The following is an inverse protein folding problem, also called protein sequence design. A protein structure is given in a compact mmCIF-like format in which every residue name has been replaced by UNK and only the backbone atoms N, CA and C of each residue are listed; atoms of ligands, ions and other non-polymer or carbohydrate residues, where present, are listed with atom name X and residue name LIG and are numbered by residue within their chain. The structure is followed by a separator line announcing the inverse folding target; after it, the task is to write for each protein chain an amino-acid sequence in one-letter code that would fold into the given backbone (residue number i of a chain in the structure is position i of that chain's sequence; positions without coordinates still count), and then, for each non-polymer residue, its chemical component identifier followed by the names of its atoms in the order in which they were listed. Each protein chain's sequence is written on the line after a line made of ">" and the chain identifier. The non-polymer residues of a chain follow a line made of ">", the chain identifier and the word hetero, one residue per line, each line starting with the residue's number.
data_IF_140479577293
#
_entry.id   IF_140479577293
#
_cell.length_a   1.000
_cell.length_b   1.000
_cell.length_c   1.000
_cell.angle_alpha   90.00
_cell.angle_beta   90.00
_cell.angle_gamma   90.00
#
_symmetry.space_group_name_H-M   'P 1'
#
loop_
_entity.id
_entity.type
_entity.pdbx_description
1 polymer ?
#
# COMPACT_ATOMS: atom_id res chain seq x y z
N UNK A 1 50.13 25.62 -1.23
CA UNK A 1 51.98 25.83 -0.98
C UNK A 1 52.13 26.96 -1.84
N UNK A 2 52.71 28.01 -1.34
CA UNK A 2 52.96 28.80 -1.73
C UNK A 2 54.50 29.51 -1.62
N UNK A 3 55.73 29.57 -2.64
CA UNK A 3 56.89 29.64 -2.06
C UNK A 3 57.39 30.94 -2.77
N UNK A 4 57.26 32.05 -1.74
CA UNK A 4 57.87 33.32 -2.02
C UNK A 4 59.24 33.19 -1.12
N UNK A 5 61.06 33.40 -1.44
CA UNK A 5 61.44 34.07 -0.86
C UNK A 5 62.53 34.80 -1.95
N UNK A 6 62.34 36.21 -1.28
CA UNK A 6 63.08 37.37 -1.70
C UNK A 6 64.12 37.52 -0.53
N UNK A 7 65.61 37.92 -1.61
CA UNK A 7 66.72 38.98 -0.99
C UNK A 7 67.86 38.30 -0.69
N UNK A 8 69.29 38.07 -0.76
CA UNK A 8 69.97 38.31 -0.84
C UNK A 8 70.90 39.26 -1.06
N UNK A 9 70.96 40.72 -0.79
CA UNK A 9 72.19 41.53 -1.06
C UNK A 9 73.67 40.66 -0.72
N UNK A 10 74.62 40.80 -1.20
CA UNK A 10 76.06 40.95 -1.13
C UNK A 10 76.72 41.98 -2.25
N UNK A 11 77.09 43.32 -1.80
CA UNK A 11 77.65 44.10 -2.13
C UNK A 11 79.55 43.37 -1.91
N UNK A 12 80.91 43.50 -2.75
CA UNK A 12 81.99 43.59 -2.56
C UNK A 12 82.56 44.64 -3.04
N UNK A 13 82.92 46.07 -2.10
CA UNK A 13 83.65 47.04 -2.04
C UNK A 13 85.23 46.76 -2.54
N UNK A 14 85.73 47.67 -3.20
CA UNK A 14 86.93 48.06 -3.38
C UNK A 14 87.87 46.95 -3.91
N UNK A 15 88.79 48.01 -5.00
CA UNK A 15 90.62 48.64 -4.79
C UNK A 15 90.84 49.11 -6.13
N UNK A 16 91.18 50.44 -6.52
CA UNK A 16 91.79 50.88 -7.47
C UNK A 16 93.35 50.68 -6.81
N UNK A 17 94.36 50.71 -7.88
CA UNK A 17 94.88 52.16 -8.38
C UNK A 17 95.00 51.72 -9.67
N UNK A 18 94.69 53.16 -10.72
CA UNK A 18 95.52 54.60 -10.33
C UNK A 18 96.73 54.37 -12.02
N UNK A 19 96.39 55.38 -13.04
CA UNK A 19 97.17 55.74 -14.12
C UNK A 19 96.97 55.15 -15.56
N UNK A 20 95.95 55.50 -16.29
CA UNK A 20 95.94 55.49 -17.72
C UNK A 20 95.25 56.63 -18.51
N UNK A 21 94.85 57.95 -17.47
CA UNK A 21 94.41 58.92 -18.22
C UNK A 21 95.40 59.72 -19.17
N UNK A 22 96.00 58.75 -20.25
CA UNK A 22 96.40 59.32 -21.00
C UNK A 22 95.44 60.03 -22.14
N UNK A 23 95.54 61.20 -23.01
CA UNK A 23 94.68 61.55 -23.78
C UNK A 23 93.52 62.43 -23.36
N UNK A 24 94.35 63.45 -22.23
CA UNK A 24 92.92 64.75 -22.42
C UNK A 24 93.54 65.71 -23.21
N UNK A 25 93.23 65.58 -24.17
CA UNK A 25 93.41 66.11 -26.37
C UNK A 25 92.42 66.32 -26.70
N UNK A 26 91.21 66.01 -26.08
CA UNK A 26 89.75 66.04 -27.53
C UNK A 26 89.73 67.30 -27.23
N UNK A 27 89.30 68.17 -28.55
CA UNK A 27 88.81 69.18 -28.52
C UNK A 27 87.59 69.46 -27.77
N UNK A 28 87.14 70.61 -27.08
CA UNK A 28 85.38 70.45 -25.97
C UNK A 28 84.38 69.73 -27.26
N UNK A 29 84.61 69.80 -28.51
CA UNK A 29 83.70 69.80 -29.63
C UNK A 29 83.55 68.23 -29.59
N UNK A 30 84.88 67.29 -29.80
CA UNK A 30 84.82 65.98 -29.73
C UNK A 30 84.19 65.37 -28.80
N UNK A 31 84.19 65.68 -27.57
CA UNK A 31 83.33 65.55 -25.76
C UNK A 31 82.10 65.33 -26.51
N UNK A 32 81.58 66.93 -27.22
CA UNK A 32 80.07 66.93 -27.58
C UNK A 32 79.61 66.22 -28.35
N UNK A 33 80.42 65.89 -29.89
CA UNK A 33 79.96 65.00 -30.53
C UNK A 33 80.15 63.33 -30.27
N UNK A 34 80.93 63.22 -29.23
CA UNK A 34 80.68 61.74 -28.34
C UNK A 34 79.37 61.71 -27.36
N UNK A 35 79.02 62.59 -26.62
CA UNK A 35 77.51 63.08 -26.02
C UNK A 35 76.67 62.96 -27.00
N UNK A 36 76.38 63.71 -28.15
CA UNK A 36 75.59 63.31 -29.00
C UNK A 36 75.24 62.14 -29.71
N UNK A 37 76.50 61.46 -30.02
CA UNK A 37 76.08 59.76 -30.29
C UNK A 37 75.41 59.20 -29.18
N UNK A 38 76.07 59.41 -28.33
CA UNK A 38 75.67 58.37 -27.08
C UNK A 38 73.66 58.83 -26.48
N UNK A 39 74.00 60.78 -26.73
CA UNK A 39 72.20 60.61 -26.24
C UNK A 39 71.29 59.81 -27.46
N UNK A 40 71.68 60.06 -28.33
CA UNK A 40 70.88 59.93 -30.22
C UNK A 40 70.86 57.75 -29.72
N UNK A 41 71.90 57.40 -29.28
CA UNK A 41 72.06 55.84 -29.27
C UNK A 41 70.94 55.62 -27.97
N UNK A 42 70.80 56.65 -26.66
CA UNK A 42 70.16 56.42 -25.97
C UNK A 42 68.60 56.74 -26.53
N UNK A 43 68.50 57.29 -26.95
CA UNK A 43 66.53 57.55 -27.93
C UNK A 43 66.46 56.89 -28.60
N UNK A 44 67.48 56.02 -29.74
CA UNK A 44 66.97 55.04 -30.31
C UNK A 44 67.08 53.33 -29.23
N UNK A 45 67.08 53.36 -28.13
CA UNK A 45 67.04 52.25 -27.65
C UNK A 45 66.22 52.31 -26.94
N UNK A 46 65.49 53.90 -26.39
CA UNK A 46 64.15 54.23 -25.43
C UNK A 46 62.87 53.95 -26.44
N UNK A 47 63.21 54.08 -27.93
CA UNK A 47 61.94 54.48 -28.84
C UNK A 47 62.16 52.39 -29.23
N UNK A 48 63.12 51.49 -29.01
CA UNK A 48 63.09 50.44 -29.65
C UNK A 48 62.44 49.92 -28.37
N UNK A 49 62.40 49.88 -27.15
CA UNK A 49 62.05 49.74 -25.43
C UNK A 49 60.61 50.27 -25.70
N UNK A 50 60.26 51.50 -25.88
CA UNK A 50 58.58 52.03 -26.20
C UNK A 50 57.75 50.88 -27.12
N UNK A 51 58.74 50.94 -28.27
CA UNK A 51 57.87 49.83 -29.14
C UNK A 51 57.83 48.81 -28.67
N UNK A 52 58.39 47.86 -27.94
CA UNK A 52 58.21 46.42 -27.29
C UNK A 52 57.68 46.40 -26.26
N UNK A 53 57.36 47.77 -25.60
CA UNK A 53 56.48 47.25 -24.25
C UNK A 53 54.97 47.84 -24.92
N UNK A 54 54.89 48.46 -26.04
CA UNK A 54 53.40 48.48 -26.79
C UNK A 54 52.98 47.37 -27.71
N UNK A 55 54.04 46.73 -27.70
CA UNK A 55 53.75 45.14 -28.58
C UNK A 55 53.56 44.66 -27.23
N UNK A 56 53.84 44.14 -26.29
CA UNK A 56 53.69 43.35 -25.17
C UNK A 56 52.15 43.91 -24.53
N UNK A 57 52.22 45.10 -24.33
CA UNK A 57 50.63 45.48 -23.65
C UNK A 57 49.29 45.40 -24.59
N UNK A 58 49.52 45.49 -26.10
CA UNK A 58 48.96 44.83 -26.86
C UNK A 58 48.45 43.32 -26.87
N UNK A 59 49.60 42.41 -26.80
CA UNK A 59 49.47 41.05 -26.21
C UNK A 59 48.87 40.86 -25.02
N UNK A 60 48.87 41.50 -24.19
CA UNK A 60 48.71 40.82 -22.79
C UNK A 60 47.05 41.82 -22.98
N UNK A 61 46.60 42.79 -23.64
CA UNK A 61 45.61 43.50 -23.56
C UNK A 61 44.56 42.32 -24.78
N UNK A 62 44.94 41.56 -25.74
CA UNK A 62 44.18 41.10 -26.68
C UNK A 62 44.11 39.04 -25.61
N UNK A 63 45.18 39.12 -24.64
CA UNK A 63 45.05 37.83 -23.92
C UNK A 63 44.09 37.94 -22.69
N UNK A 64 44.04 39.09 -21.94
CA UNK A 64 42.78 39.12 -20.70
C UNK A 64 41.63 39.25 -21.51
N UNK A 65 41.38 40.11 -22.97
CA UNK A 65 39.79 39.85 -23.11
C UNK A 65 39.78 38.15 -23.58
N UNK A 66 40.60 38.05 -24.69
CA UNK A 66 40.46 36.27 -24.65
C UNK A 66 40.29 35.52 -23.47
N UNK A 67 40.69 35.89 -22.00
CA UNK A 67 40.52 35.09 -20.90
C UNK A 67 39.22 35.60 -20.17
N UNK A 68 38.94 37.16 -20.73
CA UNK A 68 37.57 37.43 -19.88
C UNK A 68 36.06 37.24 -20.69
N UNK A 69 36.27 36.61 -22.07
CA UNK A 69 35.23 35.56 -23.20
C UNK A 69 35.08 34.52 -22.75
N UNK A 70 36.18 33.88 -22.35
CA UNK A 70 36.06 32.35 -21.61
C UNK A 70 35.89 32.44 -20.56
N UNK A 71 36.28 33.26 -19.85
CA UNK A 71 35.62 33.46 -18.15
C UNK A 71 33.55 33.28 -18.33
N UNK A 72 33.26 34.53 -19.19
CA UNK A 72 31.87 34.58 -19.41
C UNK A 72 31.05 33.31 -20.26
N UNK A 73 31.76 33.14 -21.24
CA UNK A 73 31.04 31.73 -22.15
C UNK A 73 31.09 30.28 -20.67
N UNK A 74 32.21 30.31 -20.24
CA UNK A 74 32.08 28.77 -18.83
C UNK A 74 30.91 29.32 -17.64
N UNK A 75 30.77 30.75 -17.43
CA UNK A 75 30.25 31.16 -16.26
C UNK A 75 28.38 31.04 -17.41
N UNK A 76 27.99 31.34 -18.64
CA UNK A 76 26.93 31.03 -18.99
C UNK A 76 26.50 29.43 -18.92
N UNK A 77 28.24 28.59 -19.44
CA UNK A 77 27.75 27.15 -19.35
C UNK A 77 27.44 26.51 -18.13
N UNK A 78 28.04 27.09 -16.61
CA UNK A 78 27.56 26.26 -15.88
C UNK A 78 26.26 26.95 -15.06
N UNK A 79 26.06 28.20 -15.43
CA UNK A 79 24.28 28.75 -14.94
C UNK A 79 23.43 27.66 -15.61
N UNK A 80 23.73 27.83 -17.12
CA UNK A 80 22.50 26.83 -18.00
C UNK A 80 22.89 25.25 -17.48
N UNK A 81 23.83 24.40 -16.78
CA UNK A 81 24.13 23.49 -16.45
C UNK A 81 23.27 23.27 -15.03
N UNK A 82 23.62 24.39 -14.13
CA UNK A 82 22.96 24.55 -13.03
C UNK A 82 20.86 24.43 -13.05
N UNK A 83 20.63 25.09 -13.97
CA UNK A 83 19.06 25.33 -14.24
C UNK A 83 18.95 23.97 -14.78
N UNK A 84 19.70 23.68 -15.41
CA UNK A 84 19.27 21.82 -16.14
C UNK A 84 19.06 21.14 -14.75
N UNK A 85 19.81 21.13 -13.94
CA UNK A 85 19.84 20.18 -13.29
C UNK A 85 19.31 20.06 -12.03
N UNK A 86 18.62 21.43 -11.75
CA UNK A 86 17.72 22.17 -10.78
C UNK A 86 16.32 21.67 -11.56
N UNK A 87 16.40 22.33 -13.16
CA UNK A 87 15.36 21.35 -13.35
C UNK A 87 14.70 19.76 -13.65
N UNK A 88 15.87 19.09 -13.63
CA UNK A 88 15.74 17.65 -13.84
C UNK A 88 15.71 17.28 -12.04
N UNK A 89 16.04 17.76 -11.24
CA UNK A 89 15.37 17.16 -10.01
C UNK A 89 14.04 17.45 -9.44
N UNK A 90 13.81 19.05 -10.37
CA UNK A 90 12.06 19.68 -10.02
C UNK A 90 11.68 18.49 -10.89
N UNK A 91 11.85 17.83 -11.74
CA UNK A 91 10.86 16.32 -12.27
C UNK A 91 10.95 15.42 -11.79
N UNK A 92 11.86 14.79 -11.00
CA UNK A 92 12.32 13.81 -10.52
C UNK A 92 11.60 14.02 -9.53
N UNK A 93 11.05 14.90 -8.43
CA UNK A 93 10.61 15.11 -7.39
C UNK A 93 9.09 14.47 -7.77
N UNK A 94 8.63 15.50 -8.66
CA UNK A 94 7.42 15.16 -9.30
C UNK A 94 7.01 13.80 -9.72
N UNK A 95 7.72 13.06 -10.57
CA UNK A 95 7.88 11.72 -10.67
C UNK A 95 7.67 10.61 -9.03
N UNK A 96 8.16 10.97 -8.13
CA UNK A 96 8.39 10.46 -7.04
C UNK A 96 7.17 10.55 -6.33
N UNK A 97 6.50 11.90 -6.41
CA UNK A 97 5.49 11.92 -5.60
C UNK A 97 4.06 11.71 -6.53
N UNK A 98 4.31 11.31 -7.78
CA UNK A 98 3.18 10.91 -8.36
C UNK A 98 3.03 9.32 -8.43
N UNK A 99 4.31 8.89 -8.56
CA UNK A 99 4.36 7.18 -8.16
C UNK A 99 4.24 7.09 -6.80
N UNK A 100 4.73 7.75 -6.19
CA UNK A 100 3.70 7.60 -4.17
C UNK A 100 2.19 7.45 -4.21
N UNK A 101 1.84 8.79 -4.99
CA UNK A 101 0.07 8.68 -5.31
C UNK A 101 -0.14 8.14 -5.57
N UNK A 102 0.08 7.34 -6.64
CA UNK A 102 -0.36 6.36 -7.47
C UNK A 102 0.09 4.98 -6.90
N UNK A 103 0.64 4.74 -6.12
CA UNK A 103 1.03 3.65 -5.31
C UNK A 103 -0.06 3.58 -3.72
N UNK A 104 -0.29 4.81 -3.41
CA UNK A 104 -1.18 4.88 -2.22
C UNK A 104 -2.32 4.66 -2.75
N UNK A 105 -3.27 5.06 -3.93
CA UNK A 105 -4.11 5.03 -4.43
C UNK A 105 -4.47 3.44 -4.87
N UNK A 106 -3.69 3.10 -5.20
CA UNK A 106 -3.26 1.35 -5.66
C UNK A 106 -3.59 0.53 -4.31
N UNK A 107 -3.38 0.74 -3.74
CA UNK A 107 -3.25 0.42 -2.37
C UNK A 107 -4.32 0.64 -1.05
N UNK A 108 -5.17 1.68 -1.46
CA UNK A 108 -6.23 1.74 -1.32
C UNK A 108 -7.60 0.79 -2.02
N UNK A 109 -7.75 0.98 -3.26
CA UNK A 109 -8.52 -0.16 -3.89
C UNK A 109 -8.22 -1.35 -3.95
N UNK A 110 -6.69 -2.09 -3.26
CA UNK A 110 -6.57 -2.90 -3.03
C UNK A 110 -7.20 -3.71 -1.58
N UNK A 111 -7.09 -2.47 -0.70
CA UNK A 111 -7.57 -2.78 0.45
C UNK A 111 -9.14 -2.98 0.33
N UNK A 112 -9.82 -2.09 -0.32
CA UNK A 112 -11.06 -1.75 -0.61
C UNK A 112 -12.02 -3.06 -0.79
N UNK A 113 -11.06 -3.56 -2.26
CA UNK A 113 -11.68 -4.81 -2.66
C UNK A 113 -11.43 -6.31 -2.14
N UNK A 114 -10.72 -6.29 -1.27
CA UNK A 114 -10.55 -7.16 -0.48
C UNK A 114 -11.06 -7.05 0.61
N UNK A 115 -11.47 -5.98 1.51
CA UNK A 115 -12.58 -5.77 2.71
C UNK A 115 -14.13 -6.54 1.85
N UNK A 116 -14.66 -5.37 0.69
CA UNK A 116 -15.37 -6.09 -0.12
C UNK A 116 -15.62 -7.76 -0.52
N UNK A 117 -14.65 -8.47 -0.69
CA UNK A 117 -15.12 -9.75 -1.14
C UNK A 117 -14.72 -10.64 0.08
N UNK A 118 -14.20 -10.05 1.48
CA UNK A 118 -14.43 -10.76 2.91
C UNK A 118 -15.68 -10.61 3.26
N UNK A 119 -16.66 -9.18 2.82
CA UNK A 119 -17.54 -8.99 3.14
C UNK A 119 -18.80 -9.81 2.61
N UNK A 120 -18.92 -10.24 1.31
CA UNK A 120 -19.64 -10.88 0.11
C UNK A 120 -19.33 -12.53 0.96
N UNK A 121 -18.05 -13.01 1.20
CA UNK A 121 -17.59 -14.35 2.06
C UNK A 121 -18.61 -14.56 3.25
N UNK A 122 -18.71 -13.18 3.92
CA UNK A 122 -18.99 -13.73 5.28
C UNK A 122 -20.98 -13.38 5.30
N UNK A 123 -21.18 -12.68 3.86
CA UNK A 123 -22.66 -12.75 3.98
C UNK A 123 -23.09 -14.08 3.19
N UNK A 124 -22.46 -14.61 2.12
CA UNK A 124 -22.54 -15.82 1.22
C UNK A 124 -22.62 -17.17 2.42
N UNK A 125 -21.47 -17.12 3.93
CA UNK A 125 -21.48 -18.19 4.57
C UNK A 125 -23.08 -17.97 5.45
N UNK A 126 -22.89 -16.61 5.79
CA UNK A 126 -24.26 -16.44 6.77
C UNK A 126 -25.71 -16.81 6.52
N UNK A 127 -26.07 -16.68 4.76
CA UNK A 127 -27.12 -16.80 4.15
C UNK A 127 -27.08 -18.40 4.04
N UNK A 128 -25.68 -18.92 3.64
CA UNK A 128 -25.76 -20.64 3.63
C UNK A 128 -26.18 -21.46 4.74
N UNK A 129 -25.65 -21.09 5.81
CA UNK A 129 -26.35 -21.23 7.07
C UNK A 129 -27.46 -21.12 7.62
N UNK A 130 -28.28 -19.59 7.10
CA UNK A 130 -29.80 -19.84 7.55
C UNK A 130 -30.78 -20.32 6.71
N UNK A 131 -30.19 -20.46 5.54
CA UNK A 131 -31.42 -21.50 4.41
C UNK A 131 -31.12 -22.69 5.08
N UNK A 132 -29.34 -23.54 5.51
CA UNK A 132 -29.93 -24.62 6.14
C UNK A 132 -30.14 -25.08 7.11
N UNK A 133 -30.84 -24.22 8.01
CA UNK A 133 -31.55 -24.02 9.46
C UNK A 133 -33.38 -23.69 8.99
N UNK A 134 -33.32 -23.37 7.96
CA UNK A 134 -35.05 -22.91 7.54
C UNK A 134 -35.07 -24.51 6.68
N UNK A 135 -34.24 -25.17 5.73
CA UNK A 135 -34.45 -26.55 5.45
C UNK A 135 -34.77 -27.77 6.47
N UNK A 136 -33.59 -27.41 6.98
CA UNK A 136 -33.80 -28.55 8.69
C UNK A 136 -35.30 -27.91 9.39
N UNK A 137 -35.73 -26.98 9.70
CA UNK A 137 -37.08 -26.48 10.15
C UNK A 137 -38.04 -26.68 9.57
N UNK A 138 -37.78 -26.55 8.52
CA UNK A 138 -38.93 -27.03 7.46
C UNK A 138 -39.34 -28.86 7.36
N UNK A 139 -38.29 -29.47 7.03
CA UNK A 139 -38.04 -31.27 7.28
C UNK A 139 -38.58 -31.40 8.72
N UNK A 140 -38.54 -30.95 9.63
CA UNK A 140 -39.09 -31.22 10.82
C UNK A 140 -40.39 -31.21 11.20
N UNK A 141 -40.78 -29.82 9.94
CA UNK A 141 -42.24 -29.38 10.20
C UNK A 141 -43.00 -30.53 9.41
N UNK A 142 -42.50 -30.70 8.55
CA UNK A 142 -43.26 -31.89 7.03
C UNK A 142 -43.29 -33.16 8.03
N UNK A 143 -42.41 -33.96 9.30
CA UNK A 143 -42.22 -35.06 9.81
C UNK A 143 -43.16 -35.01 10.71
N UNK A 144 -43.39 -33.91 11.59
CA UNK A 144 -44.77 -33.23 12.49
C UNK A 144 -45.81 -33.44 11.45
N UNK A 145 -46.33 -32.73 10.77
CA UNK A 145 -47.34 -32.87 9.83
C UNK A 145 -47.73 -34.53 9.25
N UNK A 146 -46.64 -35.16 8.99
CA UNK A 146 -46.73 -36.54 8.82
C UNK A 146 -46.93 -38.01 9.68
N UNK A 147 -46.45 -37.69 10.78
CA UNK A 147 -47.03 -37.99 11.93
C UNK A 147 -48.36 -38.23 12.53
N UNK A 148 -49.00 -36.61 12.73
CA UNK A 148 -49.97 -35.98 13.27
C UNK A 148 -51.05 -36.76 12.32
N UNK A 149 -50.63 -36.29 10.45
CA UNK A 149 -52.11 -37.16 10.02
C UNK A 149 -51.72 -38.31 10.27
N UNK A 150 -50.67 -39.10 10.26
CA UNK A 150 -50.57 -40.72 10.42
C UNK A 150 -51.36 -40.80 11.68
N UNK A 151 -51.43 -40.82 12.54
CA UNK A 151 -51.95 -40.70 13.82
C UNK A 151 -53.80 -40.29 13.79
N UNK A 152 -54.27 -39.08 13.42
CA UNK A 152 -55.27 -38.71 13.28
C UNK A 152 -56.27 -39.70 12.21
N UNK A 153 -55.19 -40.39 11.17
CA UNK A 153 -56.19 -41.47 10.28
C UNK A 153 -55.91 -43.02 11.52
N UNK A 154 -55.23 -43.20 12.17
CA UNK A 154 -55.45 -44.36 13.27
C UNK A 154 -56.67 -43.72 13.83
N UNK A 155 -56.82 -42.41 14.37
CA UNK A 155 -57.83 -42.33 15.86
C UNK A 155 -59.12 -42.32 14.90
N UNK A 156 -58.86 -41.71 13.57
CA UNK A 156 -59.98 -41.96 12.84
C UNK A 156 -60.55 -43.44 13.04
N UNK A 157 -59.56 -44.45 12.57
CA UNK A 157 -60.43 -45.35 12.28
C UNK A 157 -60.61 -46.24 13.75
N UNK A 158 -60.45 -46.08 14.70
CA UNK A 158 -60.40 -46.98 16.22
C UNK A 158 -61.87 -45.93 16.28
N UNK A 159 -61.94 -44.71 16.29
CA UNK A 159 -63.44 -44.03 16.15
C UNK A 159 -64.49 -45.22 15.94
N UNK A 160 -63.91 -45.61 14.14
CA UNK A 160 -64.87 -46.24 13.46
C UNK A 160 -65.11 -47.79 14.10
N UNK A 161 -63.78 -48.53 14.67
CA UNK A 161 -64.24 -49.71 14.91
C UNK A 161 -65.28 -49.22 16.76
N UNK A 162 -64.77 -48.72 17.47
CA UNK A 162 -66.01 -48.10 18.79
C UNK A 162 -67.05 -48.08 18.16
N UNK A 163 -67.80 -48.06 16.66
CA UNK A 163 -69.01 -47.36 16.68
C UNK A 163 -69.66 -48.45 15.64
N UNK A 164 -69.00 -49.59 15.23
CA UNK A 164 -69.06 -50.67 14.35
C UNK A 164 -69.29 -51.79 15.42
N UNK A 165 -68.41 -51.76 16.79
CA UNK A 165 -68.64 -52.69 17.86
C UNK A 165 -69.87 -52.18 18.62
N UNK A 166 -70.41 -51.48 18.48
CA UNK A 166 -71.89 -50.53 19.14
C UNK A 166 -73.19 -50.91 18.05
N UNK A 167 -72.85 -50.31 17.05
CA UNK A 167 -74.07 -51.10 16.19
C UNK A 167 -74.33 -52.90 16.06
N UNK A 168 -73.06 -53.18 15.95
CA UNK A 168 -73.30 -54.81 16.07
C UNK A 168 -73.95 -55.11 17.85
N UNK A 169 -73.95 -54.50 18.72
CA UNK A 169 -74.23 -54.99 20.09
C UNK A 169 -75.72 -55.11 20.36
N UNK A 170 -76.12 -56.43 19.64
CA UNK A 170 -77.82 -56.79 20.01
C UNK A 170 -77.91 -57.10 20.97
N UNK A 171 -79.73 -57.08 21.28
CA UNK A 171 -80.18 -57.52 22.35
C UNK A 171 -79.50 -58.65 23.63
N UNK A 172 -79.42 -59.51 22.82
CA UNK A 172 -78.75 -60.90 23.27
C UNK A 172 -77.63 -60.22 24.10
N UNK A 173 -76.84 -59.67 23.77
CA UNK A 173 -75.48 -59.13 24.71
C UNK A 173 -75.88 -58.41 25.67
N UNK A 174 -76.84 -57.39 25.52
CA UNK A 174 -78.01 -56.55 26.38
C UNK A 174 -78.39 -57.74 27.68
N UNK A 175 -79.05 -58.65 27.18
CA UNK A 175 -79.63 -59.67 28.12
C UNK A 175 -78.81 -60.68 28.85
N UNK A 176 -77.74 -61.21 28.15
CA UNK A 176 -76.55 -61.56 29.00
C UNK A 176 -75.74 -60.54 29.99
N UNK A 177 -75.42 -59.54 30.07
CA UNK A 177 -74.77 -58.39 30.62
C UNK A 177 -76.38 -58.36 32.19
N UNK A 178 -77.45 -58.58 32.03
CA UNK A 178 -78.45 -58.22 33.23
C UNK A 178 -78.43 -59.80 34.15
N UNK A 179 -77.61 -60.74 34.30
CA UNK A 179 -77.62 -61.66 34.35
C UNK A 179 -76.35 -62.52 35.23
N UNK A 180 -76.64 -62.53 36.31
CA UNK A 180 -75.65 -62.36 37.82
C UNK A 180 -74.56 -63.76 37.30
N UNK A 181 -75.10 -64.80 36.45
CA UNK A 181 -73.96 -65.74 35.77
C UNK A 181 -72.80 -65.17 34.88
N UNK A 182 -73.35 -64.11 34.29
CA UNK A 182 -72.31 -64.34 33.17
C UNK A 182 -71.47 -62.99 33.06
N UNK A 183 -70.69 -63.42 34.17
CA UNK A 183 -69.42 -62.53 34.97
C UNK A 183 -68.12 -62.75 33.69
N UNK A 184 -67.97 -63.22 32.67
CA UNK A 184 -67.25 -63.86 31.35
C UNK A 184 -67.34 -62.36 30.64
N UNK A 185 -68.65 -61.87 30.24
CA UNK A 185 -69.31 -61.12 29.31
C UNK A 185 -68.86 -59.93 30.02
N UNK A 186 -68.80 -59.19 30.77
CA UNK A 186 -68.35 -58.41 31.95
C UNK A 186 -67.15 -58.15 31.83
N UNK A 187 -65.85 -59.37 31.98
CA UNK A 187 -64.89 -59.27 31.78
C UNK A 187 -64.35 -58.59 30.20
N UNK A 188 -65.15 -59.26 29.16
CA UNK A 188 -65.04 -59.31 27.44
C UNK A 188 -65.29 -57.66 27.46
N UNK A 189 -66.14 -56.72 27.64
CA UNK A 189 -66.44 -55.70 27.92
C UNK A 189 -65.60 -54.84 28.58
N UNK A 190 -64.77 -54.93 29.42
CA UNK A 190 -63.97 -54.40 30.21
C UNK A 190 -62.78 -54.20 29.44
N UNK A 191 -62.47 -55.77 29.17
CA UNK A 191 -60.89 -55.92 28.11
C UNK A 191 -61.34 -54.78 26.52
N UNK A 192 -62.31 -55.33 26.12
CA UNK A 192 -62.73 -54.08 24.80
C UNK A 192 -62.43 -52.96 25.15
N UNK A 193 -63.19 -52.53 26.27
CA UNK A 193 -63.22 -50.86 26.26
C UNK A 193 -61.58 -50.46 26.80
N UNK A 194 -61.07 -51.15 27.61
CA UNK A 194 -59.63 -51.11 27.98
C UNK A 194 -59.00 -50.98 26.87
N UNK A 195 -58.81 -51.88 25.54
CA UNK A 195 -58.29 -51.84 24.25
C UNK A 195 -58.35 -50.62 23.45
N UNK A 196 -59.60 -50.56 23.52
CA UNK A 196 -60.07 -48.83 22.94
C UNK A 196 -59.30 -47.79 23.48
N UNK A 197 -59.08 -47.61 24.77
CA UNK A 197 -59.09 -46.48 25.51
C UNK A 197 -57.30 -46.54 25.26
N UNK A 198 -56.54 -47.74 25.19
CA UNK A 198 -55.28 -47.92 24.99
C UNK A 198 -55.05 -47.40 23.37
N UNK A 199 -55.70 -47.88 22.30
CA UNK A 199 -55.59 -47.26 21.04
C UNK A 199 -55.69 -45.87 20.88
N UNK A 200 -56.47 -44.88 21.89
CA UNK A 200 -56.67 -43.96 21.99
C UNK A 200 -55.46 -43.31 22.24
N UNK A 201 -55.03 -43.49 23.40
CA UNK A 201 -53.94 -42.70 24.28
C UNK A 201 -52.41 -43.26 23.22
N UNK A 202 -52.15 -44.06 22.68
CA UNK A 202 -50.88 -44.08 21.91
C UNK A 202 -50.83 -43.81 20.51
N UNK A 203 -52.33 -43.36 20.17
CA UNK A 203 -52.41 -42.23 18.88
C UNK A 203 -52.67 -40.86 19.31
N UNK A 204 -52.48 -40.22 20.20
CA UNK A 204 -52.69 -39.22 20.92
C UNK A 204 -51.29 -38.66 19.84
N UNK A 205 -51.51 -37.34 19.03
CA UNK A 205 -50.11 -36.59 18.88
C UNK A 205 -49.37 -35.75 19.61
N UNK A 206 -48.16 -35.97 20.41
CA UNK A 206 -47.13 -34.75 21.24
C UNK A 206 -46.33 -34.75 20.17
N UNK A 207 -46.69 -33.42 19.62
CA UNK A 207 -45.55 -32.52 19.37
C UNK A 207 -44.49 -32.58 19.81
N UNK A 208 -43.83 -33.09 21.09
CA UNK A 208 -42.80 -33.12 21.95
C UNK A 208 -41.66 -34.15 22.09
N UNK A 209 -42.72 -35.12 22.02
CA UNK A 209 -42.36 -36.74 21.58
C UNK A 209 -41.30 -36.71 20.52
N UNK A 210 -42.14 -36.02 19.42
CA UNK A 210 -41.43 -36.19 17.90
C UNK A 210 -40.17 -35.35 17.81
N UNK A 211 -39.83 -34.37 18.70
CA UNK A 211 -38.39 -33.65 18.87
C UNK A 211 -37.14 -34.17 19.26
N UNK A 212 -37.70 -35.02 19.93
CA UNK A 212 -36.67 -36.08 20.75
C UNK A 212 -36.09 -34.83 22.00
N UNK A 213 -37.00 -33.97 22.71
CA UNK A 213 -36.71 -32.82 23.59
C UNK A 213 -36.82 -34.24 24.61
N UNK A 214 -35.77 -33.83 26.02
CA UNK A 214 -35.38 -34.05 26.98
C UNK A 214 -37.06 -34.43 27.82
N UNK A 215 -36.93 -35.64 28.43
CA UNK A 215 -38.43 -35.87 29.21
C UNK A 215 -37.82 -34.90 30.51
N UNK A 216 -38.38 -33.81 30.87
CA UNK A 216 -37.90 -33.46 32.16
C UNK A 216 -39.06 -33.92 33.34
N UNK A 217 -37.98 -35.25 33.99
CA UNK A 217 -38.97 -35.70 34.66
C UNK A 217 -39.13 -35.18 35.80
N UNK A 218 -40.88 -35.64 36.60
CA UNK A 218 -41.07 -34.72 37.53
C UNK A 218 -40.93 -35.78 38.24
#
# INVERSE_FOLDING_TARGET
>A
MVRTRFAAWGAAISLLPVVALAQNQGTLEERLRTQLRTLNAQNQQLQAEKASVQSALRTAESERDAARKELAATQGELDTSRQRSQGLAARQRKVEEAAAAQARQADEKREASQQLARTLEQQLATTTQERAKLADGLRERDAHLQSCSAMNARLLATGREILDVYEHFDVADALGYHQPFAGGMRVRLENEAQAFGDKLYENKFDPRAATGAPKLSQ
#
